data_IF_373494187648
#
_entry.id   IF_373494187648
#
_cell.length_a   1.000
_cell.length_b   1.000
_cell.length_c   1.000
_cell.angle_alpha   90.00
_cell.angle_beta   90.00
_cell.angle_gamma   90.00
#
_symmetry.space_group_name_H-M   'P 1'
#
loop_
_entity.id
_entity.type
_entity.pdbx_description
1 polymer ?
#
# COMPACT_ATOMS: atom_id res chain seq x y z
N UNK A 1 -3.95 -30.26 -13.24
CA UNK A 1 -4.29 -29.09 -13.18
C UNK A 1 -5.37 -28.65 -12.29
N UNK A 2 -6.71 -29.39 -12.72
CA UNK A 2 -7.99 -29.05 -11.85
C UNK A 2 -8.17 -29.35 -10.33
N UNK A 3 -6.85 -30.49 -10.15
CA UNK A 3 -7.32 -31.09 -9.04
C UNK A 3 -6.58 -30.56 -7.63
N UNK A 4 -5.42 -29.32 -8.10
CA UNK A 4 -5.64 -28.12 -7.44
C UNK A 4 -5.68 -27.21 -7.34
N UNK A 5 -6.82 -26.73 -7.71
CA UNK A 5 -7.45 -25.22 -7.55
C UNK A 5 -7.96 -25.07 -5.99
N UNK A 6 -7.53 -23.66 -5.87
CA UNK A 6 -7.68 -23.43 -4.57
C UNK A 6 -9.22 -23.21 -4.59
N UNK A 7 -9.77 -24.28 -3.45
CA UNK A 7 -11.33 -24.25 -2.94
C UNK A 7 -11.51 -22.79 -2.39
N UNK A 8 -10.72 -22.33 -1.47
CA UNK A 8 -10.70 -20.70 -1.21
C UNK A 8 -9.97 -19.61 -1.92
N UNK A 9 -10.28 -18.41 -2.55
CA UNK A 9 -9.76 -17.31 -3.38
C UNK A 9 -9.39 -16.29 -2.56
N UNK A 10 -8.13 -16.36 -2.88
CA UNK A 10 -8.02 -14.74 -1.64
C UNK A 10 -7.95 -13.85 -2.66
N UNK A 11 -8.45 -12.32 -1.81
CA UNK A 11 -8.60 -11.06 -2.83
C UNK A 11 -8.60 -9.85 -1.75
N UNK A 12 -7.31 -9.04 -1.81
CA UNK A 12 -7.40 -7.73 -1.63
C UNK A 12 -8.24 -6.79 -1.80
N UNK A 13 -8.71 -6.04 -0.71
CA UNK A 13 -9.77 -5.04 -0.93
C UNK A 13 -9.55 -3.52 -0.24
N UNK A 14 -9.88 -2.58 -0.96
CA UNK A 14 -9.77 -1.52 0.20
C UNK A 14 -11.06 -1.18 1.25
N UNK A 15 -10.82 -0.60 2.36
CA UNK A 15 -11.94 -0.21 2.88
C UNK A 15 -11.63 0.87 3.58
N UNK A 16 -12.34 1.78 4.10
CA UNK A 16 -12.83 3.02 4.64
C UNK A 16 -13.56 3.11 5.40
N UNK A 17 -13.43 4.46 6.18
CA UNK A 17 -14.28 4.91 7.51
C UNK A 17 -13.94 6.38 8.01
N UNK A 18 -15.05 6.65 8.28
CA UNK A 18 -14.53 8.18 9.05
C UNK A 18 -13.69 8.36 10.32
N UNK A 19 -12.83 9.32 9.94
CA UNK A 19 -11.69 9.92 11.32
C UNK A 19 -12.43 10.16 12.45
N UNK A 20 -13.73 10.42 12.38
CA UNK A 20 -14.55 10.97 13.50
C UNK A 20 -14.30 10.54 14.88
N UNK A 21 -14.47 8.84 14.47
CA UNK A 21 -14.27 7.99 15.29
C UNK A 21 -13.08 7.39 16.59
N UNK A 22 -12.05 8.18 15.47
CA UNK A 22 -10.47 7.99 16.49
C UNK A 22 -9.73 7.76 15.21
N UNK A 23 -8.62 7.27 15.23
CA UNK A 23 -7.70 6.92 14.21
C UNK A 23 -7.74 5.39 14.67
N UNK A 24 -6.88 4.50 13.80
CA UNK A 24 -7.02 3.13 14.34
C UNK A 24 -5.58 2.36 14.93
N UNK A 25 -4.84 3.97 15.26
CA UNK A 25 -3.99 3.13 16.49
C UNK A 25 -4.73 3.18 17.96
N UNK A 26 -6.03 3.95 17.87
CA UNK A 26 -6.49 3.65 19.51
C UNK A 26 -7.96 3.28 19.55
N UNK A 27 -8.55 3.24 18.11
CA UNK A 27 -10.10 2.50 17.90
C UNK A 27 -9.47 1.20 16.52
N UNK A 28 -9.27 -0.01 16.86
CA UNK A 28 -9.80 -1.15 16.13
C UNK A 28 -11.06 -1.66 15.73
N UNK A 29 -11.78 -1.10 16.84
CA UNK A 29 -12.74 -1.77 16.77
C UNK A 29 -14.35 -0.78 15.98
N UNK A 30 -14.36 0.14 15.73
CA UNK A 30 -15.18 0.69 14.37
C UNK A 30 -14.51 0.31 12.76
N UNK A 31 -16.02 -0.28 12.36
CA UNK A 31 -15.00 -1.34 11.63
C UNK A 31 -14.92 -0.51 9.75
N UNK A 32 -14.29 -0.61 9.36
CA UNK A 32 -14.30 0.20 7.81
C UNK A 32 -15.25 -0.42 7.16
N UNK A 33 -16.07 0.09 5.91
CA UNK A 33 -16.33 -0.39 5.12
C UNK A 33 -15.89 -0.81 3.88
N UNK A 34 -16.31 -1.59 3.39
CA UNK A 34 -15.06 -2.18 2.55
C UNK A 34 -15.93 -1.73 1.05
N UNK A 35 -15.03 -1.52 -0.11
CA UNK A 35 -15.32 -0.71 -1.14
C UNK A 35 -14.95 -2.06 -2.24
N UNK A 36 -16.00 -1.97 -3.05
CA UNK A 36 -16.59 -3.44 -3.55
C UNK A 36 -15.72 -3.65 -5.01
N UNK A 37 -14.43 -4.58 -4.88
CA UNK A 37 -13.96 -5.26 -6.49
C UNK A 37 -14.69 -5.39 -7.30
N UNK A 38 -14.25 -5.83 -8.46
CA UNK A 38 -15.47 -6.23 -9.82
C UNK A 38 -14.59 -7.15 -10.11
N UNK A 39 -15.21 -7.87 -11.00
CA UNK A 39 -14.54 -8.97 -11.81
C UNK A 39 -13.37 -8.93 -12.59
N UNK A 40 -12.56 -7.61 -12.79
CA UNK A 40 -11.58 -7.25 -13.69
C UNK A 40 -10.41 -7.54 -12.72
N UNK A 41 -11.04 -6.75 -11.75
CA UNK A 41 -9.91 -5.90 -10.71
C UNK A 41 -10.10 -6.39 -8.62
N UNK A 42 -9.04 -6.49 -8.45
CA UNK A 42 -8.69 -6.17 -7.06
C UNK A 42 -8.53 -4.95 -6.74
N UNK A 43 -8.53 -4.26 -5.54
CA UNK A 43 -7.72 -3.23 -5.35
C UNK A 43 -6.86 -3.60 -3.96
N UNK A 44 -5.81 -2.71 -3.77
CA UNK A 44 -4.92 -2.75 -2.68
C UNK A 44 -3.88 -1.71 -2.41
N UNK A 45 -3.20 -1.67 -1.71
CA UNK A 45 -2.24 0.11 -1.35
C UNK A 45 -2.98 1.26 -1.38
N UNK A 46 -3.82 1.44 -0.85
CA UNK A 46 -4.73 2.40 -0.51
C UNK A 46 -4.16 4.05 -0.28
N UNK A 47 -4.19 4.87 -1.14
CA UNK A 47 -3.55 6.07 -0.67
C UNK A 47 -4.86 7.29 -1.05
N UNK A 48 -5.18 8.16 -0.11
CA UNK A 48 -6.66 9.55 -0.08
C UNK A 48 -5.84 10.46 -0.19
N UNK A 49 -6.71 11.15 -0.81
CA UNK A 49 -6.43 12.55 -1.07
C UNK A 49 -7.93 13.04 -0.64
N UNK A 50 -7.69 14.59 -0.15
CA UNK A 50 -8.94 15.19 -0.51
C UNK A 50 -8.71 16.40 -1.19
N UNK A 51 -9.57 16.74 -2.03
CA UNK A 51 -9.97 18.05 -2.79
C UNK A 51 -10.65 18.20 -3.51
N UNK A 52 -11.22 19.57 -3.47
CA UNK A 52 -12.66 20.34 -3.85
C UNK A 52 -13.11 19.81 -3.64
N UNK A 53 -13.66 19.54 -2.10
CA UNK A 53 -14.85 18.53 -1.31
C UNK A 53 -15.09 17.48 -1.56
N UNK A 54 -14.19 16.48 -2.22
CA UNK A 54 -14.35 15.39 -2.55
C UNK A 54 -13.10 14.40 -1.84
N UNK A 55 -13.27 13.17 -2.02
CA UNK A 55 -11.98 12.21 -1.38
C UNK A 55 -12.09 11.51 -2.92
N UNK A 56 -10.57 11.25 -3.14
CA UNK A 56 -10.10 9.97 -3.96
C UNK A 56 -9.03 9.19 -3.43
N UNK A 57 -9.36 7.88 -3.73
CA UNK A 57 -8.85 7.16 -3.19
C UNK A 57 -7.61 6.32 -4.65
N UNK A 58 -6.75 6.45 -4.35
CA UNK A 58 -5.45 5.51 -5.71
C UNK A 58 -5.15 4.67 -5.19
N UNK A 59 -5.21 3.26 -5.89
CA UNK A 59 -4.61 1.95 -5.25
C UNK A 59 -4.08 1.43 -6.55
N UNK A 60 -3.13 0.47 -5.90
CA UNK A 60 -2.95 -0.95 -7.15
C UNK A 60 -4.73 -1.58 -7.33
N UNK A 61 -4.61 -1.75 -8.52
CA UNK A 61 -5.57 -2.21 -8.97
C UNK A 61 -4.89 -3.78 -9.83
N UNK A 62 -5.13 -5.24 -9.07
CA UNK A 62 -4.69 -6.23 -10.02
C UNK A 62 -5.24 -6.73 -11.27
N UNK A 63 -5.23 -6.67 -12.12
CA UNK A 63 -6.22 -6.70 -13.66
C UNK A 63 -6.05 -8.68 -13.70
N UNK A 64 -6.70 -9.18 -13.32
CA UNK A 64 -7.06 -10.76 -13.41
C UNK A 64 -6.45 -11.16 -14.81
N UNK A 65 -6.90 -10.30 -16.50
CA UNK A 65 -6.35 -10.72 -17.35
C UNK A 65 -4.95 -10.55 -17.43
N UNK A 66 -4.24 -9.38 -16.97
CA UNK A 66 -2.61 -8.75 -17.57
C UNK A 66 -1.83 -9.29 -16.11
N UNK A 67 -3.04 -9.82 -15.40
CA UNK A 67 -1.78 -11.19 -13.93
C UNK A 67 -0.79 -9.78 -13.48
N UNK A 68 -0.90 -8.44 -13.12
CA UNK A 68 0.04 -7.35 -12.77
C UNK A 68 -1.19 -6.27 -12.22
N UNK A 69 -0.76 -5.55 -11.49
CA UNK A 69 -1.14 -4.32 -10.60
C UNK A 69 -1.01 -3.44 -12.14
N UNK A 70 -1.96 -2.29 -12.11
CA UNK A 70 -1.71 -1.18 -12.42
C UNK A 70 -2.41 -0.14 -11.41
N UNK A 71 -2.10 1.30 -11.74
CA UNK A 71 -2.84 2.02 -10.92
C UNK A 71 -4.35 2.77 -11.64
N UNK A 72 -4.87 2.90 -10.64
CA UNK A 72 -6.46 3.78 -10.50
C UNK A 72 -7.04 4.09 -9.25
N UNK A 73 -8.15 5.02 -9.96
CA UNK A 73 -8.77 5.52 -8.41
C UNK A 73 -10.29 5.14 -8.24
N UNK A 74 -11.14 5.44 -7.04
CA UNK A 74 -12.25 5.45 -7.02
C UNK A 74 -12.52 6.75 -6.46
N UNK A 75 -13.75 7.49 -6.76
CA UNK A 75 -13.84 8.95 -5.68
C UNK A 75 -15.33 8.61 -4.60
N UNK A 76 -15.28 9.37 -3.82
CA UNK A 76 -15.94 9.58 -2.72
C UNK A 76 -16.69 10.63 -2.93
N UNK A 77 -18.01 11.01 -2.88
CA UNK A 77 -19.27 12.74 -2.58
C UNK A 77 -20.14 11.48 -1.77
N UNK A 78 -20.27 12.73 -0.62
CA UNK A 78 -21.07 12.46 0.28
C UNK A 78 -21.29 10.35 0.53
N UNK A 79 -22.17 9.95 0.64
CA UNK A 79 -22.09 8.80 0.56
C UNK A 79 -21.80 7.62 -0.63
N UNK A 80 -22.12 8.00 -1.62
CA UNK A 80 -21.52 7.62 -2.84
C UNK A 80 -20.30 7.29 -3.10
N UNK A 81 -19.84 6.22 -3.53
CA UNK A 81 -18.48 5.88 -3.81
C UNK A 81 -18.44 5.11 -5.13
N UNK A 82 -17.59 5.83 -6.46
CA UNK A 82 -17.61 5.59 -7.98
C UNK A 82 -16.99 4.05 -8.05
N UNK A 83 -17.06 3.39 -9.08
CA UNK A 83 -16.00 2.18 -9.33
C UNK A 83 -14.73 2.58 -9.99
N UNK A 84 -14.23 1.50 -9.66
CA UNK A 84 -12.55 1.90 -9.98
C UNK A 84 -12.10 1.99 -11.12
N UNK A 85 -11.41 2.83 -11.38
CA UNK A 85 -10.72 3.24 -13.01
C UNK A 85 -9.42 3.51 -13.01
N UNK A 86 -8.97 2.97 -13.97
CA UNK A 86 -7.49 2.39 -13.98
C UNK A 86 -7.58 4.12 -14.71
N UNK A 87 -5.71 4.40 -15.02
CA UNK A 87 -5.22 5.57 -14.92
C UNK A 87 -4.06 5.18 -15.25
N UNK A 88 -3.09 4.40 -14.88
CA UNK A 88 -1.59 4.08 -15.37
C UNK A 88 -1.18 3.46 -15.58
N UNK A 89 -1.11 2.68 -16.96
CA UNK A 89 -0.55 0.80 -16.71
C UNK A 89 0.68 1.35 -17.65
N UNK A 90 1.73 0.09 -17.09
CA UNK A 90 3.08 -0.11 -17.76
C UNK A 90 3.32 -1.42 -18.23
N UNK A 91 3.97 -2.31 -18.87
CA UNK A 91 4.31 -3.22 -19.33
C UNK A 91 4.84 -4.43 -17.75
N UNK A 92 5.11 -3.71 -17.00
CA UNK A 92 5.18 -4.66 -16.18
C UNK A 92 4.27 -3.91 -14.47
N UNK A 93 4.39 -4.43 -13.66
CA UNK A 93 3.84 -4.51 -12.37
C UNK A 93 4.05 -3.28 -11.70
N UNK A 94 2.67 -2.29 -11.21
CA UNK A 94 2.86 -1.09 -10.65
C UNK A 94 1.33 -1.10 -9.25
N UNK A 95 2.34 -0.77 -8.57
CA UNK A 95 1.79 -0.76 -7.03
C UNK A 95 1.84 0.12 -6.43
N UNK A 96 1.20 0.43 -4.91
CA UNK A 96 1.81 1.56 -3.81
C UNK A 96 1.61 2.55 -4.61
N UNK A 97 0.47 3.46 -5.22
CA UNK A 97 0.34 4.61 -5.61
C UNK A 97 1.00 5.80 -4.48
N UNK A 98 2.15 6.24 -4.27
CA UNK A 98 1.71 7.48 -3.18
C UNK A 98 1.86 8.33 -3.77
N UNK A 99 0.67 9.50 -3.59
CA UNK A 99 0.50 10.78 -4.03
C UNK A 99 1.71 11.81 -3.10
N UNK A 100 2.05 12.63 -4.13
CA UNK A 100 2.95 14.06 -3.76
C UNK A 100 2.93 14.84 -4.16
N UNK A 101 2.55 16.12 -3.61
CA UNK A 101 2.81 17.32 -4.32
C UNK A 101 4.47 17.66 -4.51
N UNK A 102 4.84 18.06 -6.09
CA UNK A 102 5.81 18.26 -6.80
C UNK A 102 6.10 19.42 -7.38
N UNK A 103 6.57 20.42 -6.85
CA UNK A 103 6.59 22.22 -7.38
C UNK A 103 5.33 22.62 -8.01
N UNK A 104 4.35 22.13 -6.84
CA UNK A 104 2.38 22.78 -6.87
C UNK A 104 1.57 21.83 -7.99
N UNK A 105 2.64 20.63 -8.31
CA UNK A 105 1.74 19.44 -9.19
C UNK A 105 1.34 18.55 -8.12
N UNK A 106 0.27 17.60 -8.54
CA UNK A 106 0.15 16.42 -8.38
C UNK A 106 0.81 15.44 -8.73
N UNK A 107 1.17 14.59 -7.94
CA UNK A 107 2.68 13.13 -8.90
C UNK A 107 1.67 11.82 -7.80
N UNK A 108 1.96 11.13 -8.57
CA UNK A 108 2.16 9.91 -8.07
C UNK A 108 3.35 9.16 -8.10
N UNK A 109 3.97 8.59 -7.30
CA UNK A 109 5.35 8.05 -7.15
C UNK A 109 5.15 6.64 -6.78
N UNK A 110 4.85 5.90 -7.55
CA UNK A 110 4.10 4.05 -7.59
C UNK A 110 5.77 3.33 -7.23
N UNK A 111 5.57 2.03 -6.37
CA UNK A 111 6.02 1.24 -6.81
C UNK A 111 6.55 0.53 -8.12
N UNK A 112 7.51 0.28 -8.50
CA UNK A 112 8.30 -0.29 -9.84
C UNK A 112 9.26 -0.98 -10.29
N UNK A 113 9.60 -1.21 -8.76
CA UNK A 113 10.65 -2.38 -8.84
C UNK A 113 10.74 -3.60 -10.31
N UNK A 114 9.31 -3.88 -10.26
CA UNK A 114 9.95 -5.08 -11.74
C UNK A 114 10.58 -4.24 -12.98
N UNK A 115 10.06 -3.01 -12.95
CA UNK A 115 10.86 -2.32 -14.25
C UNK A 115 12.39 -1.20 -13.94
N UNK A 116 12.70 -2.10 -12.77
CA UNK A 116 14.04 -1.34 -12.24
C UNK A 116 14.33 0.19 -11.73
N UNK A 117 13.42 0.88 -11.73
CA UNK A 117 13.06 2.16 -11.47
C UNK A 117 12.54 2.74 -10.33
N UNK A 118 12.54 3.88 -9.97
CA UNK A 118 11.93 4.71 -9.21
C UNK A 118 11.39 5.59 -9.63
N UNK A 119 10.07 6.40 -10.72
CA UNK A 119 9.59 6.97 -11.11
C UNK A 119 8.45 7.86 -10.43
N UNK A 120 8.34 8.77 -11.31
CA UNK A 120 7.18 9.94 -10.98
C UNK A 120 5.93 10.39 -12.13
N UNK A 121 4.86 9.84 -11.61
CA UNK A 121 3.63 10.06 -13.08
C UNK A 121 2.93 11.76 -12.28
N UNK A 122 3.05 12.63 -13.27
CA UNK A 122 2.62 14.19 -13.04
C UNK A 122 1.22 14.40 -13.45
N UNK A 123 0.59 14.60 -12.57
CA UNK A 123 -1.19 15.14 -13.30
C UNK A 123 -0.94 16.08 -14.03
N UNK A 124 -2.19 15.70 -15.73
CA UNK A 124 -2.34 16.31 -16.43
C UNK A 124 -3.21 17.35 -16.55
N UNK A 125 -4.66 16.25 -16.59
CA UNK A 125 -6.06 16.34 -16.24
C UNK A 125 -6.22 15.40 -14.75
N UNK A 126 -6.17 16.36 -13.38
CA UNK A 126 -6.85 15.29 -12.48
C UNK A 126 -8.52 14.91 -12.41
N UNK A 127 -8.53 13.60 -12.11
CA UNK A 127 -8.09 12.77 -11.26
C UNK A 127 -7.36 11.69 -12.31
N UNK A 128 -7.72 12.20 -13.87
CA UNK A 128 -8.00 10.71 -14.91
C UNK A 128 -6.50 10.68 -15.90
N UNK A 129 -5.76 11.75 -16.14
CA UNK A 129 -4.78 11.90 -17.18
C UNK A 129 -3.79 12.23 -16.22
N UNK A 130 -2.67 10.94 -16.54
CA UNK A 130 -1.17 11.12 -15.63
C UNK A 130 0.20 10.84 -16.85
N UNK A 131 1.17 11.76 -16.90
CA UNK A 131 2.02 11.64 -18.07
C UNK A 131 3.47 11.19 -16.54
N UNK A 132 4.27 10.56 -17.19
CA UNK A 132 5.42 10.10 -17.15
C UNK A 132 6.59 10.82 -17.24
N UNK A 133 6.90 11.67 -16.30
CA UNK A 133 8.04 12.66 -15.90
C UNK A 133 9.10 12.66 -15.71
N UNK A 134 9.13 11.77 -14.64
CA UNK A 134 10.30 11.76 -14.15
C UNK A 134 11.35 10.44 -13.56
N UNK A 135 12.48 9.96 -14.20
CA UNK A 135 12.62 8.67 -13.51
C UNK A 135 13.94 9.08 -12.30
N UNK A 136 13.60 9.02 -11.13
CA UNK A 136 14.42 9.60 -10.08
C UNK A 136 16.10 8.55 -9.75
N UNK A 137 15.65 7.45 -9.71
CA UNK A 137 16.56 6.39 -10.08
C UNK A 137 16.39 5.48 -11.09
N UNK A 138 17.45 4.94 -11.17
CA UNK A 138 17.51 3.81 -12.51
C UNK A 138 18.36 2.73 -11.83
N UNK A 139 18.05 1.56 -12.23
CA UNK A 139 19.15 0.50 -12.38
C UNK A 139 18.43 -0.21 -10.44
N UNK A 140 17.15 0.06 -9.98
CA UNK A 140 17.18 -0.08 -8.19
C UNK A 140 15.64 -0.76 -8.62
N UNK A 141 15.87 -1.61 -7.47
CA UNK A 141 14.31 -2.39 -7.14
C UNK A 141 13.84 -2.04 -5.63
N UNK A 142 13.40 -0.99 -5.91
CA UNK A 142 12.64 -0.32 -4.74
C UNK A 142 11.16 -0.59 -4.48
N UNK A 143 10.61 -1.18 -3.22
CA UNK A 143 9.13 -1.16 -2.97
C UNK A 143 8.62 -0.22 -2.00
N UNK A 144 7.60 0.48 -2.20
CA UNK A 144 6.71 0.94 -0.97
C UNK A 144 7.39 2.44 -0.57
N UNK A 145 7.80 2.67 -1.95
CA UNK A 145 8.70 4.33 -1.60
C UNK A 145 8.12 5.42 -0.95
N UNK A 146 8.09 6.10 0.18
CA UNK A 146 7.22 6.61 1.08
C UNK A 146 8.37 8.44 1.31
N UNK A 147 7.86 9.26 0.99
CA UNK A 147 8.48 10.43 1.30
C UNK A 147 8.33 10.76 3.30
N UNK A 148 9.55 11.00 3.47
CA UNK A 148 9.75 11.19 4.77
C UNK A 148 10.08 12.99 5.27
N UNK A 149 9.08 13.41 5.97
CA UNK A 149 9.13 14.66 6.41
C UNK A 149 10.31 15.31 6.73
N UNK A 150 11.28 16.10 6.09
CA UNK A 150 12.59 16.25 6.56
C UNK A 150 12.71 18.47 6.19
N UNK A 151 12.98 18.95 6.90
CA UNK A 151 13.29 20.30 6.96
C UNK A 151 14.14 20.54 5.80
N UNK A 152 13.25 21.29 5.09
CA UNK A 152 14.14 21.76 3.23
C UNK A 152 14.81 20.43 2.51
N UNK A 153 14.45 19.59 2.48
CA UNK A 153 15.49 18.63 1.83
C UNK A 153 14.17 17.18 1.29
N UNK A 154 13.89 16.58 0.62
CA UNK A 154 13.50 15.55 0.36
C UNK A 154 14.26 13.91 0.18
N UNK A 155 13.54 13.52 1.57
CA UNK A 155 13.84 12.30 1.56
C UNK A 155 12.82 11.06 1.40
N UNK A 156 13.21 9.80 1.45
CA UNK A 156 12.17 9.05 0.92
C UNK A 156 12.74 7.69 1.83
N UNK A 157 11.70 6.51 2.41
CA UNK A 157 11.67 5.41 2.70
C UNK A 157 11.45 4.36 2.01
N UNK A 158 12.33 3.40 1.43
CA UNK A 158 12.17 2.33 0.89
C UNK A 158 12.54 0.98 1.33
N UNK A 159 12.05 0.01 0.77
CA UNK A 159 12.76 -1.55 1.05
C UNK A 159 13.39 -1.34 -0.31
N UNK A 160 14.27 -2.18 -0.28
CA UNK A 160 15.60 -1.85 -0.93
C UNK A 160 15.42 -3.45 -1.09
N UNK A 161 14.99 -3.95 -2.50
CA UNK A 161 14.91 -5.12 -2.45
C UNK A 161 15.72 -5.93 -3.74
N UNK A 162 16.63 -4.81 -4.19
CA UNK A 162 17.73 -5.35 -4.83
C UNK A 162 19.20 -5.83 -4.70
N UNK A 163 19.32 -6.38 -2.99
CA UNK A 163 19.88 -7.39 -2.31
C UNK A 163 18.92 -8.40 -1.84
N UNK A 164 18.89 -9.72 -2.66
CA UNK A 164 18.00 -10.49 -2.06
C UNK A 164 18.04 -11.04 -1.20
N UNK A 165 19.37 -11.51 -0.43
CA UNK A 165 19.88 -12.25 0.46
C UNK A 165 19.23 -11.22 1.93
N UNK A 166 19.60 -9.81 1.41
CA UNK A 166 19.48 -8.58 2.71
C UNK A 166 18.99 -7.66 2.12
N UNK A 167 17.28 -7.92 1.76
CA UNK A 167 16.49 -6.43 1.83
C UNK A 167 16.10 -6.34 2.87
N UNK A 168 16.50 -4.93 3.09
CA UNK A 168 16.20 -3.95 4.27
C UNK A 168 15.59 -2.55 3.95
N UNK A 169 14.88 -1.76 4.92
CA UNK A 169 14.92 -0.34 5.04
C UNK A 169 15.98 0.29 4.45
N UNK A 170 15.70 1.59 3.87
CA UNK A 170 16.74 2.12 3.45
C UNK A 170 15.82 4.01 3.09
N UNK A 171 16.97 4.80 3.58
CA UNK A 171 16.18 5.81 3.54
C UNK A 171 17.60 6.50 1.97
N UNK A 172 16.33 6.90 1.26
CA UNK A 172 17.06 7.39 -0.01
C UNK A 172 16.95 9.55 -0.15
N UNK A 173 17.95 9.60 -0.36
CA UNK A 173 17.74 11.07 -1.04
C UNK A 173 16.94 11.35 -2.33
N UNK A 174 15.81 11.79 -2.51
CA UNK A 174 15.33 12.07 -3.85
C UNK A 174 15.77 13.51 -4.55
N UNK A 175 16.41 14.28 -4.05
CA UNK A 175 17.25 15.32 -4.86
C UNK A 175 18.79 14.91 -5.65
N UNK A 176 19.14 13.52 -4.99
CA UNK A 176 20.13 12.61 -5.28
C UNK A 176 21.24 13.95 -4.66
N UNK A 177 21.16 14.37 -3.84
CA UNK A 177 22.48 15.19 -3.00
C UNK A 177 23.13 14.45 -1.97
N UNK A 178 23.07 13.77 -1.18
CA UNK A 178 23.62 12.79 -0.38
C UNK A 178 23.40 11.42 -0.98
N UNK A 179 24.26 10.60 0.02
CA UNK A 179 24.29 8.91 0.32
C UNK A 179 22.82 9.07 0.39
N UNK A 180 22.61 7.52 0.47
CA UNK A 180 21.49 6.95 1.26
C UNK A 180 22.04 7.00 2.44
N UNK A 181 21.29 6.77 3.79
CA UNK A 181 21.07 7.65 4.78
C UNK A 181 21.53 6.38 5.72
N UNK A 182 22.07 5.84 6.55
CA UNK A 182 21.94 4.90 7.87
C UNK A 182 21.00 4.59 8.34
N UNK A 183 20.27 3.41 8.41
CA UNK A 183 19.61 3.32 9.25
C UNK A 183 19.92 2.20 10.55
N UNK A 184 19.72 2.87 11.85
CA UNK A 184 19.79 2.50 12.96
C UNK A 184 19.46 0.75 13.40
N UNK A 185 20.17 -0.35 13.49
CA UNK A 185 19.54 -1.34 14.01
C UNK A 185 18.95 -2.35 12.95
N UNK A 186 18.37 -3.43 13.52
CA UNK A 186 17.73 -4.44 12.36
C UNK A 186 16.22 -4.01 12.33
N UNK A 187 15.62 -3.55 11.29
CA UNK A 187 14.06 -3.63 11.39
C UNK A 187 13.54 -4.56 10.44
N UNK A 188 14.14 -5.89 9.99
CA UNK A 188 13.65 -6.95 9.41
C UNK A 188 11.86 -7.08 9.36
N UNK A 189 11.55 -6.80 9.96
CA UNK A 189 9.75 -7.26 10.19
C UNK A 189 9.13 -6.07 9.75
N UNK A 190 9.54 -4.98 10.38
CA UNK A 190 8.79 -3.96 9.33
C UNK A 190 9.56 -2.90 8.52
N UNK A 191 10.84 -3.57 7.51
CA UNK A 191 11.26 -2.92 6.36
C UNK A 191 10.31 -2.50 5.39
N UNK A 192 9.48 -2.76 5.10
CA UNK A 192 7.84 -2.23 4.12
C UNK A 192 7.14 -1.45 4.66
N UNK A 193 7.59 0.36 3.99
CA UNK A 193 6.63 1.10 4.28
C UNK A 193 5.33 0.63 3.76
N UNK A 194 4.11 0.96 4.49
CA UNK A 194 3.05 0.89 4.83
C UNK A 194 1.45 1.85 4.54
N UNK A 195 2.22 3.49 4.12
CA UNK A 195 1.69 4.29 3.88
C UNK A 195 2.44 6.00 4.32
N UNK A 196 1.79 6.94 4.26
CA UNK A 196 2.34 8.20 4.61
C UNK A 196 3.05 7.91 5.91
N UNK A 197 4.28 8.73 6.71
CA UNK A 197 4.12 9.07 7.82
C UNK A 197 3.94 10.08 8.62
N UNK A 198 3.03 10.51 9.05
CA UNK A 198 2.14 11.19 9.45
C UNK A 198 2.60 11.59 10.98
N UNK A 199 2.37 12.69 11.21
CA UNK A 199 2.73 13.59 13.23
C UNK A 199 1.46 13.13 13.81
N UNK A 200 1.82 12.42 15.11
CA UNK A 200 0.89 12.69 16.33
C UNK A 200 1.43 12.51 17.32
N UNK A 201 0.99 13.51 18.24
CA UNK A 201 1.63 14.23 19.42
C UNK A 201 2.78 14.55 19.07
N UNK A 202 3.51 15.29 18.95
CA UNK A 202 4.45 15.69 18.30
C UNK A 202 5.44 14.96 17.90
N UNK A 203 5.14 13.84 17.24
CA UNK A 203 6.02 12.54 16.86
C UNK A 203 6.10 12.36 15.65
N UNK A 204 6.70 11.97 14.44
CA UNK A 204 6.98 11.04 13.52
C UNK A 204 6.62 9.62 13.75
N UNK A 205 5.00 9.41 12.95
CA UNK A 205 4.98 7.89 13.36
C UNK A 205 5.06 7.21 12.02
N UNK A 206 5.60 6.15 11.70
CA UNK A 206 5.78 5.52 10.53
C UNK A 206 4.54 4.21 10.11
N UNK A 207 3.37 3.99 9.42
CA UNK A 207 3.23 2.78 8.95
C UNK A 207 4.33 1.49 8.44
N UNK A 208 3.84 0.71 9.12
CA UNK A 208 4.87 -0.75 8.03
C UNK A 208 4.13 -1.56 8.07
N UNK A 209 4.51 -2.59 6.68
CA UNK A 209 3.95 -3.99 6.75
C UNK A 209 4.73 -5.29 7.29
N UNK A 210 3.49 -5.61 8.11
CA UNK A 210 4.11 -6.82 8.83
C UNK A 210 4.62 -7.98 8.22
N UNK A 211 5.68 -8.31 8.41
CA UNK A 211 5.83 -9.68 6.89
C UNK A 211 7.10 -10.23 8.00
N UNK A 212 6.70 -11.64 8.92
CA UNK A 212 7.00 -12.28 9.38
C UNK A 212 7.50 -13.24 8.68
N UNK A 213 9.11 -13.71 8.43
CA UNK A 213 9.39 -14.52 7.07
C UNK A 213 8.40 -15.27 6.08
N UNK A 214 9.39 -15.55 5.05
CA UNK A 214 8.54 -15.47 3.72
C UNK A 214 7.42 -16.83 3.74
N UNK A 215 7.79 -17.67 5.21
CA UNK A 215 6.95 -18.57 5.58
C UNK A 215 5.75 -18.77 5.99
N UNK A 216 5.58 -17.91 6.63
CA UNK A 216 4.36 -17.25 6.56
C UNK A 216 3.27 -16.60 6.07
N UNK A 217 3.60 -16.34 5.23
CA UNK A 217 2.83 -14.94 4.73
C UNK A 217 2.99 -13.92 4.41
N UNK A 218 2.86 -12.99 3.59
CA UNK A 218 2.86 -11.40 3.19
C UNK A 218 1.88 -10.69 3.50
N UNK A 219 1.90 -9.36 4.24
CA UNK A 219 0.69 -8.76 4.46
C UNK A 219 -0.28 -9.33 5.78
N UNK A 220 0.53 -9.93 6.66
CA UNK A 220 -0.03 -10.27 7.95
C UNK A 220 -0.75 -9.00 9.20
N UNK A 221 -0.02 -7.69 8.69
CA UNK A 221 -0.75 -6.95 9.70
C UNK A 221 -0.02 -5.67 9.34
N UNK A 222 0.01 -4.33 10.26
CA UNK A 222 0.57 -3.18 10.19
C UNK A 222 1.34 -3.26 11.45
N UNK A 223 2.67 -3.01 11.53
CA UNK A 223 3.34 -2.51 12.31
C UNK A 223 3.12 -0.85 12.47
N UNK A 224 3.50 -0.08 13.94
CA UNK A 224 3.96 1.69 13.70
C UNK A 224 4.29 1.86 14.27
N UNK A 225 5.39 2.60 14.22
CA UNK A 225 6.84 2.90 14.54
C UNK A 225 6.98 4.40 14.75
N UNK A 226 7.26 4.79 15.80
CA UNK A 226 8.09 6.10 16.17
C UNK A 226 9.33 6.23 15.88
N UNK A 227 9.28 7.57 14.88
CA UNK A 227 10.56 7.51 13.65
C UNK A 227 11.47 9.05 14.10
N UNK A 228 12.44 8.80 13.53
CA UNK A 228 13.07 10.21 13.55
C UNK A 228 14.46 9.94 12.94
N UNK A 229 14.67 11.34 12.25
CA UNK A 229 16.46 11.72 11.74
C UNK A 229 17.09 12.42 11.97
N UNK A 230 18.16 12.21 12.93
CA UNK A 230 18.70 12.95 13.71
C UNK A 230 19.75 13.90 12.87
N UNK A 231 20.28 14.51 13.37
CA UNK A 231 20.79 16.37 12.63
C UNK A 231 22.41 15.50 12.01
N UNK A 232 22.90 14.30 12.09
CA UNK A 232 23.62 13.79 11.62
C UNK A 232 23.03 12.90 10.05
N UNK A 233 22.31 13.16 10.09
CA UNK A 233 20.94 11.79 9.09
C UNK A 233 21.38 10.51 9.35
N UNK A 234 21.14 9.98 10.95
CA UNK A 234 21.05 8.83 10.86
C UNK A 234 19.21 8.76 11.55
N UNK A 235 18.66 7.55 10.55
CA UNK A 235 17.29 6.88 10.81
C UNK A 235 17.35 6.12 12.20
N UNK A 236 16.75 6.14 12.99
CA UNK A 236 16.22 5.83 13.76
C UNK A 236 14.52 4.96 14.25
N UNK A 237 14.17 4.14 14.37
CA UNK A 237 12.83 4.13 15.13
C UNK A 237 12.62 2.97 15.97
N UNK A 238 11.87 2.99 16.48
CA UNK A 238 10.96 2.04 17.63
C UNK A 238 9.18 2.00 17.16
N UNK A 239 9.06 0.33 17.58
CA UNK A 239 7.43 -0.18 17.24
C UNK A 239 6.82 0.54 18.92
N UNK A 240 5.95 1.37 18.29
CA UNK A 240 4.54 1.54 19.31
C UNK A 240 3.47 0.21 19.56
N UNK A 241 3.24 -0.07 18.36
CA UNK A 241 1.87 -0.64 18.15
C UNK A 241 2.02 -1.85 17.02
N UNK A 242 1.39 -2.64 17.15
CA UNK A 242 0.87 -4.44 16.11
C UNK A 242 -0.35 -3.89 15.72
N UNK A 243 -1.00 -3.75 14.71
CA UNK A 243 -2.48 -4.60 14.08
C UNK A 243 -2.40 -5.50 13.78
N UNK A 244 -3.51 -6.56 13.46
CA UNK A 244 -3.40 -7.81 12.82
C UNK A 244 -4.92 -8.14 12.26
N UNK A 245 -5.28 -8.53 11.63
CA UNK A 245 -6.40 -8.89 10.84
C UNK A 245 -7.72 -9.11 11.88
N UNK A 246 -7.42 -9.89 12.93
CA UNK A 246 -8.39 -10.39 14.09
C UNK A 246 -8.76 -9.56 15.13
N UNK A 247 -7.74 -8.03 15.15
CA UNK A 247 -7.64 -6.70 15.83
C UNK A 247 -9.33 -6.25 15.22
N UNK A 248 -9.63 -5.99 14.46
CA UNK A 248 -10.24 -5.60 13.30
C UNK A 248 -12.00 -6.30 13.46
N UNK A 249 -12.96 -5.89 13.83
CA UNK A 249 -14.16 -5.75 14.28
C UNK A 249 -14.88 -6.30 12.71
N UNK A 250 -14.58 -7.23 12.39
CA UNK A 250 -15.23 -7.73 11.23
C UNK A 250 -16.74 -8.85 11.77
N UNK A 251 -18.12 -8.71 10.95
CA UNK A 251 -18.72 -10.07 11.54
C UNK A 251 -18.08 -11.29 11.22
N UNK A 252 -18.53 -12.62 11.10
CA UNK A 252 -18.25 -13.88 11.15
C UNK A 252 -18.31 -14.14 9.65
N UNK A 253 -18.77 -13.68 9.08
CA UNK A 253 -19.14 -14.23 7.42
C UNK A 253 -18.07 -13.28 6.50
N UNK A 254 -16.91 -12.54 7.37
CA UNK A 254 -16.01 -11.66 6.44
C UNK A 254 -14.89 -12.49 6.93
N UNK A 255 -14.49 -13.67 7.12
CA UNK A 255 -12.61 -13.60 6.89
C UNK A 255 -11.62 -13.08 6.31
N UNK A 256 -11.01 -12.46 7.59
CA UNK A 256 -9.93 -11.40 6.99
C UNK A 256 -8.51 -12.23 7.65
N UNK A 257 -7.41 -12.41 6.34
CA UNK A 257 -6.21 -13.12 6.33
C UNK A 257 -4.79 -12.45 6.42
N UNK A 258 -4.98 -10.74 6.26
CA UNK A 258 -3.92 -10.06 6.08
C UNK A 258 -4.57 -8.38 5.90
N UNK A 259 -3.59 -7.45 6.30
CA UNK A 259 -3.65 -6.06 6.11
C UNK A 259 -2.33 -5.83 5.72
N UNK A 260 -2.10 -4.62 4.79
CA UNK A 260 -1.00 -4.67 4.47
C UNK A 260 -0.25 -2.80 4.44
N UNK A 261 -1.36 -2.13 4.47
CA UNK A 261 -0.90 -0.62 3.67
C UNK A 261 -2.33 0.18 4.57
N UNK A 262 -2.02 1.29 5.45
CA UNK A 262 -3.13 2.08 5.70
C UNK A 262 -2.48 3.73 5.35
N UNK A 263 -3.60 4.40 5.56
CA UNK A 263 -3.46 6.30 5.12
C UNK A 263 -4.86 6.74 5.79
N UNK A 264 -4.12 7.94 6.18
CA UNK A 264 -5.25 9.10 6.65
C UNK A 264 -5.55 9.76 5.86
N UNK A 265 -6.68 11.02 5.46
CA UNK A 265 -6.51 12.41 5.27
C UNK A 265 -6.79 13.17 6.74
N UNK A 266 -7.90 14.50 5.98
CA UNK A 266 -8.01 14.82 7.48
C UNK A 266 -10.06 14.69 8.10
N UNK A 267 -10.67 13.75 6.81
CA UNK A 267 -11.99 13.17 7.47
C UNK A 267 -12.22 11.72 7.49
N UNK A 268 -11.30 10.85 6.04
CA UNK A 268 -10.71 9.58 6.31
C UNK A 268 -9.54 8.45 6.64
N UNK A 269 -10.06 7.73 6.84
CA UNK A 269 -8.87 6.26 7.27
C UNK A 269 -9.30 5.47 6.12
N UNK A 270 -8.29 4.87 5.23
CA UNK A 270 -8.06 3.63 4.39
C UNK A 270 -7.29 2.60 4.71
N UNK A 271 -7.65 1.48 4.34
CA UNK A 271 -6.64 0.07 4.49
C UNK A 271 -7.02 -0.58 3.87
N UNK A 272 -6.47 -1.34 3.19
CA UNK A 272 -6.09 -3.02 2.51
C UNK A 272 -5.85 -3.95 3.74
N UNK A 273 -7.07 -4.62 3.29
CA UNK A 273 -7.75 -6.09 3.79
C UNK A 273 -7.85 -7.04 2.99
N UNK A 274 -6.93 -8.43 3.28
CA UNK A 274 -7.04 -9.65 2.31
C UNK A 274 -8.06 -10.24 2.88
N UNK A 275 -9.36 -10.32 2.29
CA UNK A 275 -10.33 -11.60 2.91
C UNK A 275 -10.35 -12.76 1.77
N UNK A 276 -10.47 -13.79 2.40
CA UNK A 276 -10.74 -15.40 2.12
C UNK A 276 -12.75 -15.76 1.98
N UNK A 277 -12.55 -16.16 0.45
CA UNK A 277 -14.06 -16.19 0.39
C UNK A 277 -14.05 -18.21 -0.45
N UNK A 278 -15.06 -18.63 -0.06
CA UNK A 278 -15.29 -19.75 -0.74
C UNK A 278 -15.23 -19.61 -2.20
N UNK A 279 -14.85 -20.82 -3.19
CA UNK A 279 -15.13 -20.54 -4.43
C UNK A 279 -15.56 -22.21 -5.23
N UNK A 280 -17.09 -21.40 -5.37
CA UNK A 280 -17.69 -22.59 -5.45
C UNK A 280 -17.10 -23.51 -6.77
N UNK A 281 -16.69 -22.80 -7.74
CA UNK A 281 -16.23 -23.16 -9.08
C UNK A 281 -15.10 -24.01 -8.60
N UNK A 282 -14.47 -23.74 -8.42
CA UNK A 282 -13.01 -24.36 -7.97
C UNK A 282 -13.42 -25.42 -7.33
N UNK A 283 -14.12 -25.51 -6.43
CA UNK A 283 -14.69 -26.79 -5.61
C UNK A 283 -15.21 -27.98 -6.64
N UNK A 284 -16.44 -27.37 -7.48
CA UNK A 284 -16.85 -28.59 -8.34
C UNK A 284 -15.66 -29.09 -9.61
N UNK A 285 -14.96 -27.46 -9.91
CA UNK A 285 -13.48 -28.53 -11.06
C UNK A 285 -12.69 -28.92 -10.09
N UNK A 286 -12.30 -29.47 -8.89
CA UNK A 286 -11.70 -30.35 -7.98
C UNK A 286 -12.24 -31.72 -7.87
N UNK A 287 -13.47 -31.68 -7.84
CA UNK A 287 -15.06 -32.65 -7.73
C UNK A 287 -14.60 -33.47 -9.59
N UNK A 288 -14.96 -32.65 -10.23
CA UNK A 288 -14.35 -33.26 -11.59
C UNK A 288 -13.07 -34.06 -12.17
N UNK A 289 -12.29 -33.41 -11.48
CA UNK A 289 -11.30 -33.59 -11.86
C UNK A 289 -10.18 -34.80 -10.90
N UNK A 290 -11.01 -35.01 -10.00
CA UNK A 290 -11.29 -36.52 -9.29
C UNK A 290 -12.31 -37.39 -9.59
N UNK A 291 -13.34 -37.07 -10.41
CA UNK A 291 -14.31 -38.26 -11.78
C UNK A 291 -13.63 -38.29 -12.83
N UNK A 292 -12.42 -37.91 -13.48
CA UNK A 292 -12.15 -38.06 -15.17
C UNK A 292 -10.92 -38.53 -14.77
N UNK A 293 -10.32 -39.74 -15.53
CA UNK A 293 -9.36 -40.41 -15.13
C UNK A 293 -8.10 -39.63 -15.74
#
# INVERSE_FOLDING_TARGET
>A
MLQNAPIFAESWNVAIRNKCTGEILTDTKTPFKIIKNNFRYWAADPFILEKDGKAYIFAELYDYFLRRGVLGYCSIEGDNISKWKPIIRELYHLSYPCIIEHNGKLCIMPESGEGEVLTVYESVEFPDKWEKRKVIRGDVRFADTTPFPYTGRNFALTHNVGDPENPCLTVIDLDGKTKDIPVEGKVALRSRPAGYVFEKDGKLIRPAKYSVNTAEGYGKGLIFCECQLSDNLCYSEREIKEIRPEDLNYNKTIYLSGMHTYNSSEHYEVIDIKTRRFNILNFFMRIAGKLLP
#
